data_IF_400087179797
#
_entry.id   IF_400087179797
#
_cell.length_a   1.000
_cell.length_b   1.000
_cell.length_c   1.000
_cell.angle_alpha   90.00
_cell.angle_beta   90.00
_cell.angle_gamma   90.00
#
_symmetry.space_group_name_H-M   'P 1'
#
loop_
_entity.id
_entity.type
_entity.pdbx_description
1 polymer ?
#
# COMPACT_ATOMS: atom_id res chain seq x y z
N UNK A 1 -5.27 34.06 -60.70
CA UNK A 1 -4.61 35.13 -60.53
C UNK A 1 -4.61 35.58 -58.75
N UNK A 2 -3.20 36.02 -58.09
CA UNK A 2 -3.09 36.32 -57.26
C UNK A 2 -4.31 36.55 -56.01
N UNK A 3 -4.20 36.50 -54.64
CA UNK A 3 -4.27 37.36 -53.76
C UNK A 3 -3.84 37.09 -52.72
N UNK A 4 -2.78 37.62 -51.95
CA UNK A 4 -1.35 37.54 -51.17
C UNK A 4 -2.15 38.57 -49.80
N UNK A 5 -2.29 38.38 -48.90
CA UNK A 5 -2.83 39.27 -47.76
C UNK A 5 -1.86 39.02 -46.58
N UNK A 6 -0.91 39.91 -47.03
CA UNK A 6 0.42 40.14 -45.69
C UNK A 6 -0.87 40.73 -43.98
N UNK A 7 0.06 40.35 -43.10
CA UNK A 7 -0.26 40.82 -42.05
C UNK A 7 0.85 41.01 -41.18
N UNK A 8 1.12 42.44 -40.74
CA UNK A 8 1.88 43.16 -39.90
C UNK A 8 1.85 42.68 -38.63
N UNK A 9 2.40 42.48 -37.81
CA UNK A 9 3.59 43.07 -36.41
C UNK A 9 2.60 43.69 -35.87
N UNK A 10 2.61 43.11 -34.55
CA UNK A 10 2.95 44.17 -33.00
C UNK A 10 3.70 43.77 -31.92
N UNK A 11 4.97 44.31 -32.05
CA UNK A 11 5.15 44.54 -30.96
C UNK A 11 4.98 45.08 -29.81
N UNK A 12 4.68 44.77 -28.63
CA UNK A 12 4.18 45.25 -27.32
C UNK A 12 5.22 45.25 -26.15
N UNK A 13 6.59 46.15 -26.10
CA UNK A 13 7.15 46.48 -24.73
C UNK A 13 6.31 47.10 -24.24
N UNK A 14 6.18 46.32 -22.28
CA UNK A 14 5.84 46.98 -21.48
C UNK A 14 7.67 47.07 -20.27
N UNK A 15 7.76 47.98 -19.77
CA UNK A 15 8.40 48.30 -18.83
C UNK A 15 7.38 48.61 -17.80
N UNK A 16 7.38 47.78 -16.95
CA UNK A 16 7.15 49.45 -15.55
C UNK A 16 8.42 49.18 -14.39
N UNK A 17 9.42 50.12 -13.91
CA UNK A 17 9.68 49.96 -12.70
C UNK A 17 8.77 50.48 -12.02
N UNK A 18 8.68 50.92 -10.47
CA UNK A 18 8.18 51.59 -9.56
C UNK A 18 8.56 50.94 -8.03
N UNK A 19 9.67 51.51 -6.92
CA UNK A 19 9.81 51.53 -5.92
C UNK A 19 9.29 52.18 -5.45
N UNK A 20 8.78 51.73 -4.46
CA UNK A 20 8.32 52.20 -2.85
C UNK A 20 8.28 51.82 -1.61
N UNK A 21 9.23 52.36 -1.18
CA UNK A 21 9.98 52.75 0.54
C UNK A 21 8.85 52.81 1.32
N UNK A 22 8.31 52.11 2.08
CA UNK A 22 7.73 52.94 3.11
C UNK A 22 7.82 52.68 4.63
N UNK A 23 8.62 53.04 5.31
CA UNK A 23 9.22 53.19 6.62
C UNK A 23 8.54 52.09 8.10
N UNK A 24 9.21 51.85 8.97
CA UNK A 24 8.36 51.32 9.91
C UNK A 24 8.22 52.25 11.22
N UNK A 25 6.72 52.72 11.55
CA UNK A 25 6.74 53.01 13.00
C UNK A 25 5.04 53.26 13.39
N UNK A 26 4.68 52.13 14.12
CA UNK A 26 3.50 52.12 14.63
C UNK A 26 3.59 51.17 16.01
N UNK A 27 3.79 51.50 17.00
CA UNK A 27 3.01 51.45 18.43
C UNK A 27 1.96 50.53 18.41
N UNK A 28 2.61 49.45 19.28
CA UNK A 28 1.82 48.39 19.82
C UNK A 28 1.14 49.52 21.30
N UNK A 29 -0.39 49.19 20.80
CA UNK A 29 -0.81 49.03 22.04
C UNK A 29 -2.29 48.03 22.51
N UNK A 30 -1.34 47.87 23.88
CA UNK A 30 -2.17 46.54 24.70
C UNK A 30 -3.71 47.29 25.08
N UNK A 31 -4.65 45.98 24.74
CA UNK A 31 -5.63 46.63 25.34
C UNK A 31 -6.64 45.22 25.99
N UNK A 32 -6.71 45.78 27.00
CA UNK A 32 -7.56 44.38 28.05
C UNK A 32 -8.36 43.42 27.65
N UNK A 33 -8.47 42.42 27.97
CA UNK A 33 -9.98 41.72 27.97
C UNK A 33 -10.63 42.30 29.15
N UNK A 34 -11.48 42.85 28.74
CA UNK A 34 -12.81 42.78 29.90
C UNK A 34 -13.83 41.20 29.85
N UNK A 35 -13.67 41.62 31.58
CA UNK A 35 -14.34 40.14 31.85
C UNK A 35 -16.12 40.13 31.79
N UNK A 36 -16.63 39.15 30.80
CA UNK A 36 -18.09 39.18 30.74
C UNK A 36 -18.08 37.59 31.18
N UNK A 37 -19.46 37.70 32.12
CA UNK A 37 -20.18 36.92 33.21
C UNK A 37 -21.00 36.69 32.53
N UNK A 38 -21.43 35.05 32.40
CA UNK A 38 -22.29 34.23 31.56
C UNK A 38 -22.89 33.52 32.58
N UNK A 39 -24.24 33.70 33.00
CA UNK A 39 -25.31 33.09 33.21
C UNK A 39 -25.10 31.78 33.09
N UNK A 40 -24.89 30.55 33.95
CA UNK A 40 -25.20 29.21 34.21
C UNK A 40 -27.27 28.92 33.56
N UNK A 41 -27.29 28.71 32.61
CA UNK A 41 -28.51 28.09 32.56
C UNK A 41 -28.53 26.39 32.70
N UNK A 42 -29.79 26.03 33.61
CA UNK A 42 -29.85 24.91 34.21
C UNK A 42 -29.76 23.34 33.05
N UNK A 43 -28.87 22.72 33.65
CA UNK A 43 -28.72 21.25 32.55
C UNK A 43 -30.28 20.52 32.38
N UNK A 44 -30.58 20.54 31.01
CA UNK A 44 -31.48 19.42 30.17
C UNK A 44 -31.54 18.36 30.64
N UNK A 45 -31.88 16.71 31.08
CA UNK A 45 -31.36 15.94 31.51
C UNK A 45 -31.81 14.87 30.56
N UNK A 46 -30.48 14.78 30.13
CA UNK A 46 -30.03 13.31 28.61
C UNK A 46 -30.14 12.00 29.20
N UNK A 47 -31.60 11.55 28.73
CA UNK A 47 -31.95 9.99 28.85
C UNK A 47 -30.80 9.45 28.32
N UNK A 48 -30.29 8.34 29.65
CA UNK A 48 -29.08 7.28 29.09
C UNK A 48 -29.04 6.69 28.06
N UNK A 49 -27.96 6.57 27.09
CA UNK A 49 -27.48 6.23 25.62
C UNK A 49 -27.05 4.50 26.36
N UNK A 50 -27.76 3.62 25.66
CA UNK A 50 -27.21 1.99 26.36
C UNK A 50 -25.73 1.88 26.07
N UNK A 51 -24.87 1.74 27.29
CA UNK A 51 -23.57 1.21 27.16
C UNK A 51 -23.81 -0.42 26.38
N UNK A 52 -22.90 0.23 25.47
CA UNK A 52 -21.89 -1.32 24.62
C UNK A 52 -20.96 -1.77 25.67
N UNK A 53 -21.66 -3.39 25.87
CA UNK A 53 -20.53 -4.22 26.75
C UNK A 53 -19.59 -4.86 25.53
N UNK A 54 -18.16 -3.89 26.67
CA UNK A 54 -17.10 -4.39 26.09
C UNK A 54 -16.39 -5.44 27.44
N UNK A 55 -16.55 -6.51 26.67
CA UNK A 55 -16.09 -7.85 27.61
C UNK A 55 -14.69 -7.14 27.99
N UNK A 56 -14.56 -7.22 29.66
CA UNK A 56 -13.14 -7.16 30.38
C UNK A 56 -12.26 -8.34 29.97
N UNK A 57 -11.50 -8.49 29.15
CA UNK A 57 -10.32 -9.96 29.45
C UNK A 57 -9.43 -9.33 30.23
N UNK A 58 -9.57 -10.43 31.54
CA UNK A 58 -9.03 -10.13 32.74
C UNK A 58 -7.65 -10.89 32.12
N UNK A 59 -7.03 -9.79 32.03
CA UNK A 59 -5.40 -11.06 31.91
C UNK A 59 -4.95 -11.48 33.48
N UNK A 60 -4.95 -13.05 32.94
CA UNK A 60 -4.60 -13.31 34.58
C UNK A 60 -2.88 -14.24 34.37
N UNK A 61 -2.22 -12.65 35.22
CA UNK A 61 -0.83 -13.21 35.39
C UNK A 61 -0.85 -14.27 36.15
N UNK A 62 -1.02 -15.60 36.09
CA UNK A 62 -0.04 -16.82 36.90
C UNK A 62 1.15 -16.89 36.58
N UNK A 63 2.21 -16.60 36.87
CA UNK A 63 3.38 -17.31 36.63
C UNK A 63 3.32 -18.65 37.79
N UNK A 64 3.25 -20.01 36.89
CA UNK A 64 3.75 -20.91 38.06
C UNK A 64 4.99 -21.71 37.32
N UNK A 65 5.59 -21.24 39.34
CA UNK A 65 6.90 -21.93 39.03
C UNK A 65 6.84 -23.44 38.41
N UNK A 66 8.15 -24.06 37.69
CA UNK A 66 8.29 -24.89 37.18
C UNK A 66 9.29 -26.24 38.13
N UNK A 67 8.74 -26.35 39.58
CA UNK A 67 9.46 -27.75 39.95
C UNK A 67 7.97 -28.46 39.85
N UNK A 68 8.48 -29.74 40.23
CA UNK A 68 7.88 -30.88 39.92
C UNK A 68 6.86 -31.49 39.12
N UNK A 69 7.79 -31.81 37.79
CA UNK A 69 6.75 -32.93 36.91
C UNK A 69 8.00 -33.87 36.88
N UNK A 70 7.26 -35.27 36.94
CA UNK A 70 8.63 -36.54 36.42
C UNK A 70 8.67 -36.90 35.27
N UNK A 71 10.24 -37.23 35.24
CA UNK A 71 10.89 -37.62 33.82
C UNK A 71 10.08 -38.68 32.58
N UNK A 72 9.62 -38.25 32.11
CA UNK A 72 9.46 -39.19 30.91
C UNK A 72 10.02 -39.08 30.07
N UNK A 73 10.64 -40.73 29.83
CA UNK A 73 11.55 -40.88 28.95
C UNK A 73 11.11 -40.87 27.15
N UNK A 74 11.99 -39.80 26.59
CA UNK A 74 11.86 -39.91 25.15
C UNK A 74 13.20 -39.50 24.81
N UNK A 75 12.90 -40.38 23.52
CA UNK A 75 14.37 -39.78 22.57
C UNK A 75 15.29 -38.67 22.42
N UNK A 76 16.26 -38.78 23.07
CA UNK A 76 17.02 -37.70 22.76
C UNK A 76 17.69 -37.15 21.45
N UNK A 77 16.77 -35.82 20.89
CA UNK A 77 17.47 -35.76 19.51
C UNK A 77 18.52 -34.70 19.90
N UNK A 78 19.81 -35.62 19.16
CA UNK A 78 21.29 -35.49 18.82
C UNK A 78 21.39 -34.39 17.92
N UNK A 79 21.70 -32.89 18.12
CA UNK A 79 21.75 -32.21 17.02
C UNK A 79 23.77 -32.00 16.82
N UNK A 80 23.80 -32.62 15.77
CA UNK A 80 25.76 -32.59 15.37
C UNK A 80 26.19 -31.45 15.36
N UNK A 81 26.71 -31.42 15.91
CA UNK A 81 27.73 -29.89 15.40
C UNK A 81 28.16 -30.00 14.34
N UNK A 82 27.78 -28.87 13.51
CA UNK A 82 27.96 -28.18 12.53
C UNK A 82 29.56 -27.80 12.36
N UNK A 83 30.32 -28.62 12.76
CA UNK A 83 31.93 -28.35 12.14
C UNK A 83 32.03 -29.14 10.47
N UNK A 84 32.31 -28.42 9.36
CA UNK A 84 33.32 -28.89 8.28
C UNK A 84 33.03 -30.11 7.60
N UNK A 85 31.86 -30.53 7.45
CA UNK A 85 31.24 -31.68 6.27
C UNK A 85 30.67 -31.14 5.12
N UNK A 86 31.22 -31.00 3.98
CA UNK A 86 30.94 -30.49 2.46
C UNK A 86 29.92 -31.48 2.58
N UNK A 87 28.40 -31.33 2.23
CA UNK A 87 27.52 -32.35 1.81
C UNK A 87 27.39 -32.08 0.56
N UNK A 88 27.88 -33.47 -0.16
CA UNK A 88 27.73 -34.04 -1.18
C UNK A 88 26.52 -33.59 -2.50
N UNK A 89 26.19 -33.51 -3.50
CA UNK A 89 25.28 -32.83 -3.90
C UNK A 89 24.02 -34.36 -3.99
N UNK A 90 24.92 -35.68 -4.17
CA UNK A 90 24.41 -36.27 -4.03
C UNK A 90 23.50 -36.91 -2.93
N UNK A 91 24.24 -36.80 -1.75
CA UNK A 91 23.53 -36.98 -0.03
C UNK A 91 22.08 -36.13 0.05
N UNK A 92 22.33 -35.14 -0.66
CA UNK A 92 20.73 -33.85 -0.56
C UNK A 92 19.72 -34.84 -1.81
N UNK A 93 20.37 -35.42 -2.56
CA UNK A 93 19.18 -35.71 -3.71
C UNK A 93 18.66 -37.62 -3.32
N UNK A 94 19.50 -37.93 -2.42
CA UNK A 94 19.23 -39.22 -1.87
C UNK A 94 17.95 -39.15 -0.54
N UNK A 95 18.41 -37.82 0.21
CA UNK A 95 17.55 -37.17 1.59
C UNK A 95 16.53 -36.86 0.95
N UNK A 96 16.27 -36.49 -0.46
CA UNK A 96 15.12 -35.66 -1.10
C UNK A 96 14.19 -37.30 -1.36
N UNK A 97 14.63 -38.00 -1.90
CA UNK A 97 14.23 -38.89 -2.34
C UNK A 97 13.81 -40.07 -1.14
N UNK A 98 14.56 -40.18 -0.27
CA UNK A 98 14.21 -41.02 0.90
C UNK A 98 12.21 -40.23 1.66
N UNK A 99 12.71 -39.00 1.62
CA UNK A 99 11.05 -38.38 2.26
C UNK A 99 9.96 -38.27 1.39
N UNK A 100 10.21 -38.06 -0.05
CA UNK A 100 8.73 -38.13 -1.14
C UNK A 100 8.70 -39.64 -1.27
N UNK A 101 9.91 -40.64 -0.83
CA UNK A 101 9.01 -42.58 -0.56
C UNK A 101 8.27 -42.37 0.64
N UNK A 102 8.73 -41.42 1.85
CA UNK A 102 7.88 -41.74 2.81
C UNK A 102 6.44 -40.76 2.93
N UNK A 103 6.26 -39.91 2.56
CA UNK A 103 5.01 -39.08 2.31
C UNK A 103 4.16 -40.00 0.79
N UNK A 104 4.84 -40.69 0.14
CA UNK A 104 4.20 -41.65 -0.51
C UNK A 104 3.22 -42.83 0.32
N UNK A 105 4.38 -43.10 1.03
CA UNK A 105 3.83 -44.26 1.98
C UNK A 105 2.70 -43.70 3.34
N UNK A 106 2.96 -42.87 3.86
CA UNK A 106 1.96 -42.28 4.70
C UNK A 106 0.20 -42.08 3.74
N UNK A 107 0.42 -41.78 2.58
CA UNK A 107 -0.78 -41.85 1.71
C UNK A 107 -1.49 -42.84 1.27
N UNK A 108 -0.58 -44.22 1.45
CA UNK A 108 -1.18 -45.55 1.40
C UNK A 108 -1.65 -45.64 2.17
N UNK A 109 -0.87 -45.37 3.28
CA UNK A 109 -1.88 -46.03 4.62
C UNK A 109 -2.73 -45.22 5.43
N UNK A 110 -3.51 -44.16 4.53
CA UNK A 110 -4.51 -43.17 4.82
C UNK A 110 -6.15 -44.12 5.09
N UNK A 111 -6.13 -45.51 6.17
CA UNK A 111 -6.74 -45.93 6.69
C UNK A 111 -7.37 -44.44 7.73
N UNK A 112 -8.40 -43.53 7.05
CA UNK A 112 -9.47 -42.73 7.95
C UNK A 112 -8.47 -41.58 8.94
N UNK A 113 -8.31 -40.12 8.80
CA UNK A 113 -8.24 -39.82 9.51
C UNK A 113 -9.50 -38.74 10.18
N UNK A 114 -9.56 -38.95 11.34
CA UNK A 114 -10.25 -38.88 12.45
C UNK A 114 -10.68 -37.24 12.61
N UNK A 115 -9.96 -37.30 11.89
CA UNK A 115 -10.15 -34.83 11.99
C UNK A 115 -10.86 -34.27 10.69
N UNK A 116 -11.04 -35.29 9.24
CA UNK A 116 -11.85 -34.98 8.59
C UNK A 116 -13.52 -34.99 8.60
N UNK A 117 -14.07 -35.61 9.80
CA UNK A 117 -15.53 -35.55 9.88
C UNK A 117 -15.89 -34.57 10.82
N UNK A 118 -16.07 -33.77 11.15
CA UNK A 118 -16.38 -32.41 11.85
C UNK A 118 -16.54 -31.33 11.02
N UNK A 119 -16.46 -31.49 10.18
CA UNK A 119 -17.03 -30.62 8.36
C UNK A 119 -18.41 -31.12 7.88
N UNK A 120 -18.66 -32.04 7.71
CA UNK A 120 -19.84 -32.74 7.22
C UNK A 120 -20.94 -32.08 8.12
N UNK A 121 -21.07 -32.07 9.27
CA UNK A 121 -22.08 -31.44 10.14
C UNK A 121 -22.88 -30.24 10.31
N UNK A 122 -22.45 -29.60 9.20
CA UNK A 122 -22.72 -28.32 8.90
C UNK A 122 -23.86 -28.27 7.52
N UNK A 123 -24.23 -29.19 6.64
CA UNK A 123 -24.96 -29.31 5.35
C UNK A 123 -26.19 -29.69 5.62
N UNK A 124 -27.08 -30.01 6.95
CA UNK A 124 -28.52 -30.08 7.00
C UNK A 124 -29.17 -28.76 7.53
N UNK A 125 -28.95 -27.50 6.74
CA UNK A 125 -29.80 -26.21 6.11
C UNK A 125 -29.81 -26.02 5.30
N UNK A 126 -31.57 -26.30 4.65
CA UNK A 126 -31.93 -25.85 3.42
C UNK A 126 -32.01 -24.66 3.06
N UNK A 127 -31.16 -23.86 2.24
CA UNK A 127 -31.74 -22.26 1.52
C UNK A 127 -30.80 -22.06 0.61
N UNK A 128 -30.55 -21.60 -0.37
CA UNK A 128 -30.13 -20.94 -1.28
C UNK A 128 -28.29 -21.18 -1.97
N UNK A 129 -29.08 -21.96 -3.08
CA UNK A 129 -27.93 -22.34 -4.33
C UNK A 129 -27.54 -21.07 -4.68
N UNK A 130 -27.75 -19.67 -4.47
CA UNK A 130 -27.57 -18.76 -5.38
C UNK A 130 -26.22 -18.24 -4.60
N UNK A 131 -25.73 -18.36 -3.13
CA UNK A 131 -24.60 -17.89 -3.02
C UNK A 131 -23.71 -18.67 -2.79
N UNK A 132 -23.58 -19.94 -3.04
CA UNK A 132 -22.56 -20.88 -3.68
C UNK A 132 -22.07 -20.53 -4.96
N UNK A 133 -22.51 -20.09 -6.19
CA UNK A 133 -22.50 -20.33 -7.21
C UNK A 133 -21.92 -18.84 -7.82
N UNK A 134 -22.26 -18.09 -6.63
CA UNK A 134 -21.91 -16.50 -6.78
C UNK A 134 -20.16 -16.61 -6.24
N UNK A 135 -20.02 -17.13 -5.52
CA UNK A 135 -18.79 -17.19 -4.57
C UNK A 135 -17.46 -17.94 -5.57
N UNK A 136 -18.62 -18.91 -6.34
CA UNK A 136 -17.60 -19.96 -7.64
C UNK A 136 -17.33 -18.78 -8.43
N UNK A 137 -18.08 -18.29 -8.66
CA UNK A 137 -18.17 -17.32 -10.08
C UNK A 137 -17.01 -16.16 -9.82
N UNK A 138 -16.82 -15.89 -8.48
CA UNK A 138 -15.74 -14.96 -7.98
C UNK A 138 -14.43 -15.61 -7.84
N UNK A 139 -14.42 -16.27 -7.12
CA UNK A 139 -13.05 -17.16 -7.24
C UNK A 139 -12.11 -17.40 -8.63
N UNK A 140 -13.10 -17.43 -9.06
CA UNK A 140 -12.71 -17.56 -10.89
C UNK A 140 -12.13 -16.36 -11.76
N UNK A 141 -12.40 -15.56 -11.00
CA UNK A 141 -12.21 -14.15 -11.33
C UNK A 141 -10.88 -13.62 -10.31
N UNK A 142 -10.31 -14.51 -9.34
CA UNK A 142 -9.21 -14.16 -9.01
C UNK A 142 -7.69 -15.26 -8.97
N UNK A 143 -8.12 -16.29 -9.79
CA UNK A 143 -7.00 -17.61 -9.69
C UNK A 143 -5.71 -16.92 -10.29
N UNK A 144 -5.14 -16.61 -9.71
CA UNK A 144 -3.61 -16.39 -10.17
C UNK A 144 -3.15 -17.24 -11.28
N UNK A 145 -2.34 -16.45 -11.90
CA UNK A 145 -2.06 -16.57 -13.71
C UNK A 145 -0.73 -18.04 -13.25
N UNK A 146 -0.23 -18.70 -14.22
CA UNK A 146 0.48 -19.90 -13.99
C UNK A 146 1.55 -19.12 -14.44
N UNK A 147 2.77 -19.78 -13.27
CA UNK A 147 4.01 -18.74 -12.92
C UNK A 147 4.85 -19.40 -14.71
N UNK A 148 4.07 -19.91 -15.41
CA UNK A 148 5.00 -20.45 -16.75
C UNK A 148 4.24 -19.45 -17.85
N UNK A 149 3.28 -18.51 -17.55
CA UNK A 149 2.83 -17.97 -18.49
C UNK A 149 3.55 -16.48 -18.00
N UNK A 150 4.57 -16.36 -17.67
CA UNK A 150 5.22 -15.59 -17.34
C UNK A 150 6.36 -15.33 -18.74
N UNK A 151 5.87 -14.75 -19.53
CA UNK A 151 6.84 -14.57 -21.28
C UNK A 151 8.26 -14.41 -20.76
N UNK A 152 9.02 -14.80 -21.33
CA UNK A 152 10.62 -15.07 -21.56
C UNK A 152 11.07 -13.52 -21.57
N UNK A 153 11.93 -13.17 -20.29
CA UNK A 153 12.18 -11.97 -20.15
C UNK A 153 13.15 -11.51 -21.37
N UNK A 154 12.96 -10.45 -22.68
CA UNK A 154 14.17 -10.94 -23.16
C UNK A 154 14.96 -9.65 -22.63
N UNK A 155 15.81 -10.50 -22.64
CA UNK A 155 17.74 -9.46 -22.20
C UNK A 155 17.95 -8.20 -23.27
N UNK A 156 17.57 -6.53 -22.45
CA UNK A 156 18.15 -5.75 -23.34
C UNK A 156 19.75 -5.85 -23.87
N UNK A 157 20.33 -5.65 -24.69
CA UNK A 157 21.70 -5.31 -25.02
C UNK A 157 22.15 -4.02 -24.08
N UNK A 158 23.35 -4.30 -23.26
CA UNK A 158 23.63 -3.97 -22.32
C UNK A 158 23.95 -2.15 -23.22
N UNK A 159 23.85 -1.21 -22.73
CA UNK A 159 24.28 0.01 -22.64
C UNK A 159 24.35 0.65 -21.89
N UNK A 160 25.59 1.35 -21.32
CA UNK A 160 25.49 2.67 -19.87
C UNK A 160 25.26 3.48 -20.09
N UNK A 161 24.35 4.03 -19.54
CA UNK A 161 24.69 5.79 -20.11
C UNK A 161 25.23 6.18 -19.20
N UNK A 162 26.10 7.61 -20.27
CA UNK A 162 27.34 8.35 -19.59
C UNK A 162 27.10 9.35 -18.65
N UNK A 163 25.35 9.49 -18.35
CA UNK A 163 25.12 9.82 -16.96
C UNK A 163 25.05 9.33 -15.90
N UNK A 164 26.25 7.99 -15.40
CA UNK A 164 25.56 7.33 -13.88
C UNK A 164 24.53 6.74 -13.59
N UNK A 165 23.65 6.82 -14.99
CA UNK A 165 22.71 6.11 -14.37
C UNK A 165 22.40 4.66 -14.85
N UNK A 166 22.51 3.55 -14.05
CA UNK A 166 22.35 2.06 -14.14
C UNK A 166 21.28 1.68 -14.92
N UNK A 167 21.95 0.81 -15.70
CA UNK A 167 21.26 0.17 -17.21
C UNK A 167 20.10 -0.83 -16.47
N UNK A 168 18.93 -0.41 -16.77
CA UNK A 168 17.52 -0.77 -16.54
C UNK A 168 17.17 -1.45 -17.39
N UNK A 169 16.66 -2.95 -16.59
CA UNK A 169 16.02 -3.55 -17.63
C UNK A 169 14.65 -3.59 -17.77
N UNK A 170 13.67 -3.25 -18.49
CA UNK A 170 12.34 -3.75 -18.23
C UNK A 170 11.87 -4.17 -19.32
N UNK A 171 11.09 -4.68 -18.73
CA UNK A 171 10.55 -6.19 -19.82
C UNK A 171 8.62 -6.09 -19.07
N UNK A 172 7.58 -6.10 -20.23
CA UNK A 172 6.79 -6.69 -20.13
C UNK A 172 6.11 -7.78 -19.71
N UNK A 173 5.51 -7.88 -18.68
CA UNK A 173 4.57 -8.65 -18.02
C UNK A 173 2.82 -9.09 -18.17
N UNK A 174 2.75 -10.41 -17.57
CA UNK A 174 1.60 -10.57 -17.92
C UNK A 174 0.14 -9.38 -17.36
N UNK A 175 -0.32 -8.64 -18.20
CA UNK A 175 -1.22 -8.28 -17.49
C UNK A 175 -0.71 -6.56 -17.95
N UNK A 176 -0.09 -6.61 -19.04
CA UNK A 176 0.65 -5.20 -19.53
C UNK A 176 1.34 -4.10 -18.71
N UNK A 177 1.81 -4.57 -17.64
CA UNK A 177 2.62 -3.33 -16.61
C UNK A 177 4.61 -3.86 -17.54
N UNK A 178 5.04 -2.53 -17.28
CA UNK A 178 6.15 -2.55 -17.13
C UNK A 178 6.75 -2.84 -16.32
N UNK A 179 7.99 -3.88 -15.99
CA UNK A 179 8.82 -4.31 -14.76
C UNK A 179 10.26 -3.88 -14.92
N UNK A 180 10.55 -2.60 -14.24
CA UNK A 180 11.63 -2.38 -14.02
C UNK A 180 13.01 -2.89 -13.60
N UNK A 181 13.92 -3.48 -13.58
CA UNK A 181 14.82 -4.15 -12.59
C UNK A 181 16.04 -3.47 -13.12
N UNK A 182 16.81 -2.90 -12.31
CA UNK A 182 18.20 -2.17 -12.41
C UNK A 182 19.27 -3.18 -11.54
N UNK A 183 20.29 -3.23 -12.32
CA UNK A 183 20.74 -4.54 -12.09
C UNK A 183 21.75 -4.34 -10.10
N UNK A 184 21.46 -5.05 -9.48
CA UNK A 184 21.71 -5.22 -8.30
C UNK A 184 20.81 -4.65 -7.32
N UNK A 185 19.32 -4.43 -7.75
CA UNK A 185 18.43 -3.91 -7.13
C UNK A 185 17.32 -5.09 -6.44
N UNK A 186 16.51 -4.47 -5.83
CA UNK A 186 15.66 -5.88 -4.68
C UNK A 186 14.33 -5.98 -6.10
N UNK A 187 13.87 -7.08 -5.91
CA UNK A 187 12.96 -7.65 -6.51
C UNK A 187 11.44 -6.72 -7.15
N UNK A 188 10.96 -5.81 -7.96
CA UNK A 188 10.25 -5.00 -8.10
C UNK A 188 8.83 -5.45 -7.31
N UNK A 189 7.97 -4.41 -7.09
CA UNK A 189 6.51 -4.80 -6.74
C UNK A 189 6.02 -4.53 -5.20
N UNK A 190 6.63 -4.70 -4.32
CA UNK A 190 6.84 -4.84 -3.00
C UNK A 190 7.84 -4.38 -1.91
N UNK A 191 8.08 -3.25 -1.26
CA UNK A 191 9.35 -3.30 -0.90
C UNK A 191 8.68 -2.28 0.72
N UNK A 192 9.35 -1.85 1.36
CA UNK A 192 8.75 -0.49 2.40
C UNK A 192 10.34 0.40 2.91
N UNK A 193 10.14 1.39 3.02
CA UNK A 193 10.70 2.33 3.58
C UNK A 193 10.91 2.83 4.72
N UNK A 194 11.23 2.77 5.38
CA UNK A 194 11.24 3.35 7.25
C UNK A 194 12.14 4.56 7.89
N UNK A 195 11.70 5.45 8.00
CA UNK A 195 12.07 6.36 8.42
C UNK A 195 12.18 6.64 9.82
N UNK A 196 13.37 6.38 10.57
CA UNK A 196 13.53 5.92 12.15
C UNK A 196 14.05 7.59 12.45
N UNK A 197 14.45 8.27 12.22
CA UNK A 197 15.04 9.46 12.06
C UNK A 197 13.82 10.10 13.44
N UNK A 198 14.84 10.71 14.60
CA UNK A 198 13.96 11.41 15.42
C UNK A 198 13.19 12.55 15.28
N UNK A 199 12.35 12.09 14.58
CA UNK A 199 11.48 13.68 14.61
C UNK A 199 10.25 13.55 13.42
N UNK A 200 8.71 13.88 14.26
CA UNK A 200 8.07 13.49 15.36
C UNK A 200 7.60 12.37 15.37
N UNK A 201 7.45 11.47 14.73
CA UNK A 201 6.99 9.92 14.80
C UNK A 201 7.95 9.38 14.11
N UNK A 202 7.81 8.15 13.76
CA UNK A 202 8.36 7.23 12.76
C UNK A 202 7.13 6.52 11.43
N UNK A 203 7.95 7.13 10.65
CA UNK A 203 7.06 6.65 9.24
C UNK A 203 7.38 5.61 8.33
N UNK A 204 6.60 5.01 7.82
CA UNK A 204 6.89 3.75 7.43
C UNK A 204 6.03 4.15 6.15
N UNK A 205 7.00 3.77 4.70
CA UNK A 205 6.01 3.64 2.99
C UNK A 205 6.07 2.07 3.06
N UNK A 206 5.02 1.69 2.48
CA UNK A 206 5.15 0.61 2.04
C UNK A 206 4.02 0.76 0.49
N UNK A 207 4.83 0.40 -0.36
CA UNK A 207 4.36 0.22 -1.82
C UNK A 207 4.12 -1.49 -2.01
N UNK A 208 2.27 -1.23 -2.25
CA UNK A 208 1.58 -2.70 -2.30
C UNK A 208 1.50 -2.89 -3.55
N UNK A 209 2.17 -4.36 -3.95
CA UNK A 209 1.02 -5.17 -5.41
C UNK A 209 0.95 -6.47 -4.89
N UNK A 210 0.05 -6.93 -4.20
CA UNK A 210 -0.75 -8.00 -4.08
C UNK A 210 -1.09 -8.84 -4.73
N UNK A 211 -1.25 -10.10 -4.71
CA UNK A 211 -1.78 -11.06 -5.68
C UNK A 211 -0.66 -10.37 -7.05
N UNK A 212 -0.27 -10.09 -7.04
CA UNK A 212 0.52 -9.27 -8.43
C UNK A 212 -0.38 -8.35 -9.36
N UNK A 213 -1.48 -8.05 -8.89
CA UNK A 213 -2.57 -8.00 -9.52
C UNK A 213 -2.35 -6.01 -9.74
N UNK A 214 -2.44 -5.46 -10.92
CA UNK A 214 -2.58 -4.22 -11.11
C UNK A 214 -3.75 -3.37 -10.15
N UNK A 215 -4.95 -4.37 -10.16
CA UNK A 215 -5.93 -2.85 -8.99
C UNK A 215 -5.01 -3.13 -7.50
N UNK A 216 -4.00 -3.58 -7.58
CA UNK A 216 -3.39 -3.48 -6.09
C UNK A 216 -2.48 -2.28 -5.55
N UNK A 217 -1.98 -1.99 -7.07
CA UNK A 217 -0.85 -1.03 -6.94
C UNK A 217 -1.07 -0.01 -6.08
N UNK A 218 -0.68 0.37 -5.10
CA UNK A 218 -1.14 1.09 -3.96
C UNK A 218 0.19 1.81 -2.99
N UNK A 219 0.26 2.64 -2.53
CA UNK A 219 1.12 3.03 -1.53
C UNK A 219 0.37 3.51 -0.34
N UNK A 220 0.79 2.85 0.69
CA UNK A 220 0.46 3.08 2.36
C UNK A 220 1.61 4.06 3.02
N UNK A 221 0.78 4.71 3.93
CA UNK A 221 2.10 5.56 4.29
C UNK A 221 1.47 5.63 5.91
N UNK A 222 2.40 5.11 7.10
CA UNK A 222 1.56 4.83 8.43
C UNK A 222 2.67 6.28 9.40
N UNK A 223 2.02 7.20 9.87
CA UNK A 223 3.27 7.57 10.85
C UNK A 223 2.65 7.04 12.61
N UNK A 224 3.70 6.35 12.94
CA UNK A 224 2.93 5.60 13.71
C UNK A 224 3.73 6.72 14.57
N UNK A 225 2.48 6.63 16.17
CA UNK A 225 2.59 6.91 17.35
C UNK A 225 2.96 5.78 18.34
N UNK A 226 4.34 5.70 19.15
CA UNK A 226 4.95 4.85 19.74
C UNK A 226 3.73 3.97 20.79
N UNK A 227 2.79 4.93 21.70
CA UNK A 227 2.21 4.63 22.50
C UNK A 227 0.62 4.20 22.05
N UNK A 228 0.39 3.95 21.28
CA UNK A 228 -1.21 4.15 20.71
C UNK A 228 -1.19 4.24 19.45
N UNK A 229 -1.97 3.23 18.40
CA UNK A 229 -2.23 2.74 17.33
C UNK A 229 -3.58 3.37 17.38
N UNK A 230 -4.64 3.75 18.10
CA UNK A 230 -5.32 4.73 17.94
C UNK A 230 -5.03 6.20 17.42
N UNK A 231 -4.13 6.58 17.69
CA UNK A 231 -4.05 7.65 17.19
C UNK A 231 -2.44 7.65 16.41
N UNK A 232 -2.24 6.42 15.49
CA UNK A 232 -1.64 6.20 14.44
C UNK A 232 -2.08 6.92 13.36
N UNK A 233 -1.74 8.06 12.41
CA UNK A 233 -1.94 8.11 11.07
C UNK A 233 -1.79 7.37 9.85
N UNK A 234 -3.12 6.81 9.30
CA UNK A 234 -2.64 6.03 8.06
C UNK A 234 -3.17 6.83 7.04
N UNK A 235 -2.32 7.12 5.76
CA UNK A 235 -2.48 7.26 3.98
C UNK A 235 -2.39 6.06 3.71
N UNK A 236 -3.49 5.87 2.92
CA UNK A 236 -3.24 5.19 1.42
C UNK A 236 -3.79 5.62 0.11
N UNK A 237 -3.01 5.79 -0.58
CA UNK A 237 -2.81 6.79 -2.35
C UNK A 237 -2.68 5.53 -3.24
N UNK A 238 -3.12 6.00 -4.65
CA UNK A 238 -3.17 5.30 -5.68
C UNK A 238 -3.33 6.23 -6.96
N UNK A 239 -1.93 6.10 -7.56
CA UNK A 239 -2.06 6.71 -8.78
C UNK A 239 -1.53 5.94 -10.32
N UNK A 240 -2.56 6.74 -11.28
CA UNK A 240 -3.20 6.15 -12.11
C UNK A 240 -2.23 7.47 -13.54
N UNK A 241 -1.92 6.79 -14.60
CA UNK A 241 -1.89 5.07 -14.83
C UNK A 241 -1.20 4.00 -14.32
N UNK A 242 -1.76 3.25 -14.14
CA UNK A 242 -0.45 2.33 -13.61
C UNK A 242 -0.12 1.12 -14.55
N UNK A 243 1.15 1.92 -15.18
CA UNK A 243 2.07 1.10 -16.49
C UNK A 243 3.12 0.49 -15.94
N UNK A 244 3.40 0.87 -14.53
CA UNK A 244 4.77 0.01 -13.91
C UNK A 244 4.73 -0.18 -12.81
N UNK A 245 5.18 -1.52 -12.68
CA UNK A 245 5.43 -1.88 -11.15
C UNK A 245 6.46 -1.05 -10.42
N UNK A 246 6.05 -0.30 -9.25
CA UNK A 246 6.88 0.27 -8.21
C UNK A 246 8.03 -0.09 -8.44
N UNK A 247 9.38 0.36 -8.27
CA UNK A 247 10.38 -0.18 -7.86
C UNK A 247 11.32 0.88 -7.38
N UNK A 248 12.45 0.34 -6.90
CA UNK A 248 13.33 1.20 -6.11
C UNK A 248 14.69 0.83 -6.34
N UNK A 249 15.62 1.95 -6.57
CA UNK A 249 17.13 2.18 -6.78
C UNK A 249 17.79 2.75 -5.89
N UNK A 250 19.16 2.61 -5.64
CA UNK A 250 19.78 3.12 -4.47
C UNK A 250 20.98 3.79 -5.89
N UNK A 251 21.37 5.01 -5.46
CA UNK A 251 22.14 6.00 -6.10
C UNK A 251 22.73 7.17 -4.98
N UNK A 252 23.97 6.51 -4.60
CA UNK A 252 24.93 7.06 -3.70
C UNK A 252 23.86 6.91 -2.28
N UNK A 253 23.89 8.35 -1.88
CA UNK A 253 23.20 8.52 -0.56
C UNK A 253 21.36 8.69 -1.06
N UNK A 254 21.36 8.51 -2.12
CA UNK A 254 19.74 8.50 -2.38
C UNK A 254 19.33 7.16 -2.91
N UNK A 255 17.91 6.99 -2.36
CA UNK A 255 16.71 6.19 -3.03
C UNK A 255 15.90 6.87 -3.88
N UNK A 256 15.49 6.42 -5.28
CA UNK A 256 14.93 6.51 -6.06
C UNK A 256 13.66 5.48 -6.31
N UNK A 257 12.46 5.97 -5.96
CA UNK A 257 11.41 4.85 -6.08
C UNK A 257 10.61 5.55 -7.25
N UNK A 258 10.40 4.60 -8.31
CA UNK A 258 9.68 4.68 -9.42
C UNK A 258 8.18 4.10 -9.25
N UNK A 259 7.07 5.09 -9.46
CA UNK A 259 5.66 4.63 -9.13
C UNK A 259 4.74 4.25 -10.17
N UNK A 260 3.39 3.94 -9.99
CA UNK A 260 2.70 3.19 -11.10
C UNK A 260 2.91 4.01 -12.32
N UNK A 261 2.83 5.31 -12.31
CA UNK A 261 2.85 6.13 -13.41
C UNK A 261 4.23 6.32 -14.33
N UNK A 262 5.32 5.55 -14.03
CA UNK A 262 6.64 6.07 -14.19
C UNK A 262 6.96 7.24 -13.59
N UNK A 263 6.72 8.00 -12.69
CA UNK A 263 7.04 9.15 -11.99
C UNK A 263 7.74 9.06 -10.78
N UNK A 264 9.00 9.68 -10.64
CA UNK A 264 10.23 9.44 -9.46
C UNK A 264 9.59 10.21 -8.20
N UNK A 265 9.84 9.54 -6.90
CA UNK A 265 10.04 10.18 -5.62
C UNK A 265 11.68 9.63 -5.29
N UNK A 266 12.44 10.68 -4.67
CA UNK A 266 13.40 10.67 -4.20
C UNK A 266 13.62 10.74 -2.67
N UNK A 267 14.32 9.67 -2.31
CA UNK A 267 14.49 9.55 -0.69
C UNK A 267 15.67 9.61 -0.49
N UNK A 268 16.15 10.30 0.86
CA UNK A 268 17.49 10.15 1.22
C UNK A 268 17.70 8.68 1.99
N UNK A 269 18.98 8.14 1.70
CA UNK A 269 19.10 6.87 2.06
C UNK A 269 19.25 6.38 3.57
N UNK A 270 19.23 7.73 4.17
CA UNK A 270 20.04 7.43 5.68
C UNK A 270 18.44 7.57 6.77
N UNK A 271 18.04 8.96 6.18
CA UNK A 271 16.95 9.49 6.65
C UNK A 271 15.49 9.16 6.58
N UNK A 272 15.41 8.73 4.96
CA UNK A 272 14.05 8.35 4.22
C UNK A 272 13.55 9.61 3.95
N UNK A 273 13.92 10.30 4.14
CA UNK A 273 12.85 11.95 3.89
C UNK A 273 12.68 12.08 2.72
N UNK A 274 11.66 12.41 2.11
CA UNK A 274 11.96 13.03 0.59
C UNK A 274 12.44 13.88 0.33
N UNK A 275 13.49 13.66 -0.93
CA UNK A 275 14.58 14.84 -1.11
C UNK A 275 13.66 15.58 -2.24
N UNK A 276 12.50 15.29 -3.06
CA UNK A 276 12.23 15.48 -4.13
C UNK A 276 11.47 14.38 -5.17
N UNK A 277 11.03 14.91 -6.28
CA UNK A 277 9.80 14.25 -6.85
C UNK A 277 8.35 14.17 -6.60
N UNK A 278 7.78 14.19 -7.25
CA UNK A 278 6.12 14.21 -7.71
C UNK A 278 5.07 13.75 -6.01
N UNK A 279 6.24 13.60 -4.85
CA UNK A 279 5.40 13.67 -3.77
C UNK A 279 6.09 14.76 -2.67
N UNK A 280 5.48 15.67 -2.27
CA UNK A 280 6.06 16.61 -1.55
C UNK A 280 5.25 16.06 0.16
N UNK A 281 6.30 16.46 1.47
CA UNK A 281 5.80 16.08 2.59
C UNK A 281 5.40 14.30 2.51
N UNK A 282 5.91 13.68 2.18
CA UNK A 282 5.26 12.42 1.83
C UNK A 282 4.28 12.16 1.28
N UNK A 283 3.18 12.89 1.58
CA UNK A 283 1.40 12.45 1.03
C UNK A 283 0.86 13.84 0.50
N UNK A 284 1.38 14.59 -0.16
CA UNK A 284 0.85 15.77 -1.13
C UNK A 284 1.64 15.11 -2.53
N UNK A 285 0.43 14.64 -3.56
CA UNK A 285 1.23 14.64 -4.87
C UNK A 285 0.92 15.74 -5.62
N UNK A 286 2.04 16.27 -6.04
CA UNK A 286 2.53 16.92 -7.17
C UNK A 286 2.56 17.00 -8.68
N UNK A 287 2.80 15.42 -8.83
CA UNK A 287 2.49 15.10 -10.05
C UNK A 287 1.55 15.53 -11.07
N UNK A 288 1.25 15.35 -12.60
CA UNK A 288 0.74 15.40 -13.58
C UNK A 288 -0.48 14.70 -14.05
N UNK A 289 -0.84 13.42 -12.71
CA UNK A 289 -1.50 12.18 -13.26
C UNK A 289 -2.42 12.25 -11.84
N UNK A 290 -3.57 11.29 -12.20
CA UNK A 290 -4.58 11.27 -10.88
C UNK A 290 -4.24 10.63 -10.03
N UNK A 291 -4.27 11.27 -8.80
CA UNK A 291 -4.42 10.47 -7.51
C UNK A 291 -5.44 10.21 -7.12
N UNK A 292 -5.70 8.91 -5.93
CA UNK A 292 -6.38 8.60 -5.28
C UNK A 292 -6.19 8.84 -3.81
N UNK A 293 -6.58 9.85 -2.99
CA UNK A 293 -5.82 10.01 -1.69
C UNK A 293 -6.95 9.42 -0.39
N UNK A 294 -6.63 8.46 0.33
CA UNK A 294 -7.57 8.27 1.68
C UNK A 294 -6.77 8.15 3.05
N UNK A 295 -7.67 9.09 3.92
CA UNK A 295 -6.62 9.35 5.17
C UNK A 295 -7.71 8.89 6.30
N UNK A 296 -6.89 7.88 7.22
CA UNK A 296 -8.02 7.69 8.41
C UNK A 296 -6.89 7.34 9.70
N UNK A 297 -6.91 7.38 10.62
CA UNK A 297 -6.53 7.85 11.88
C UNK A 297 -7.07 6.46 12.90
N UNK A 298 -6.07 5.86 13.36
CA UNK A 298 -6.30 4.41 14.25
C UNK A 298 -6.94 3.34 13.18
N UNK A 299 -7.38 3.18 12.35
CA UNK A 299 -7.55 2.53 11.83
C UNK A 299 -7.09 1.98 10.07
N UNK A 300 -7.38 1.01 9.21
CA UNK A 300 -7.19 0.79 7.72
C UNK A 300 -8.14 2.07 7.04
N UNK A 301 -7.09 2.58 6.11
CA UNK A 301 -7.86 4.29 5.04
C UNK A 301 -9.04 3.52 4.73
N UNK A 302 -8.66 2.52 3.56
CA UNK A 302 -9.85 1.99 2.81
C UNK A 302 -10.96 1.59 3.25
N UNK A 303 -11.14 0.92 4.63
CA UNK A 303 -12.31 0.60 5.62
C UNK A 303 -13.61 1.91 6.01
N UNK A 304 -14.38 1.30 6.07
CA UNK A 304 -15.95 2.26 6.59
C UNK A 304 -16.63 2.80 5.96
N UNK A 305 -17.67 4.44 6.40
CA UNK A 305 -18.30 4.83 5.64
C UNK A 305 -17.49 6.53 5.07
N UNK A 306 -16.25 6.46 5.26
CA UNK A 306 -15.12 7.78 4.50
C UNK A 306 -15.74 8.08 3.33
N UNK A 307 -15.00 9.13 2.90
CA UNK A 307 -14.66 9.63 1.36
C UNK A 307 -13.14 9.93 1.14
N UNK A 308 -12.92 8.95 -0.21
CA UNK A 308 -11.39 9.09 -0.61
C UNK A 308 -11.78 10.73 -1.68
N UNK A 309 -10.24 11.39 -1.77
CA UNK A 309 -9.91 12.55 -2.69
C UNK A 309 -9.63 12.16 -3.79
N UNK A 310 -10.54 12.11 -4.74
CA UNK A 310 -9.55 12.29 -6.13
C UNK A 310 -9.14 12.98 -6.78
N UNK A 311 -7.61 13.49 -7.03
CA UNK A 311 -7.07 14.50 -7.54
C UNK A 311 -6.37 14.31 -9.26
N UNK A 312 -6.19 15.48 -10.36
CA UNK A 312 -5.64 16.20 -11.15
C UNK A 312 -5.05 17.77 -11.03
N UNK A 313 -4.04 17.66 -11.26
CA UNK A 313 -3.71 19.34 -11.23
C UNK A 313 -4.27 20.22 -10.96
N UNK A 314 -4.41 20.43 -9.24
CA UNK A 314 -4.87 21.08 -8.52
C UNK A 314 -6.73 20.95 -8.67
N UNK A 315 -7.11 19.92 -9.49
CA UNK A 315 -9.02 19.93 -9.18
C UNK A 315 -8.89 18.20 -8.39
N UNK A 316 -9.75 18.58 -8.01
CA UNK A 316 -10.48 17.31 -6.63
C UNK A 316 -12.07 17.22 -6.74
N UNK A 317 -12.13 15.76 -6.95
CA UNK A 317 -13.60 15.38 -6.07
C UNK A 317 -13.13 14.51 -5.47
N UNK A 318 -14.85 14.62 -4.67
CA UNK A 318 -15.01 13.24 -3.35
C UNK A 318 -15.83 12.24 -3.55
N UNK A 319 -15.50 10.89 -3.73
CA UNK A 319 -16.07 9.70 -3.62
C UNK A 319 -16.14 9.23 -2.60
N UNK A 320 -17.61 8.06 -2.62
CA UNK A 320 -17.53 7.44 -1.62
C UNK A 320 -16.74 6.32 -1.43
N UNK A 321 -16.27 5.89 -0.48
CA UNK A 321 -14.73 4.90 -0.34
C UNK A 321 -16.17 3.30 -1.35
N UNK A 322 -16.77 2.97 -0.35
CA UNK A 322 -17.65 2.23 -0.89
C UNK A 322 -17.74 1.50 -2.87
N UNK A 323 -17.74 2.86 -3.29
CA UNK A 323 -17.78 3.17 -4.67
C UNK A 323 -16.48 2.59 -5.08
N UNK A 324 -15.27 2.69 -4.22
CA UNK A 324 -13.76 2.56 -4.43
C UNK A 324 -13.42 0.87 -4.23
N UNK A 325 -13.98 0.51 -3.21
CA UNK A 325 -13.76 -0.53 -2.33
C UNK A 325 -15.05 -1.01 -2.06
N UNK A 326 -15.71 -1.76 -2.50
CA UNK A 326 -17.18 -2.02 -2.41
C UNK A 326 -17.46 -3.17 -0.74
N UNK A 327 -16.52 -3.93 -1.23
CA UNK A 327 -16.00 -4.88 0.15
C UNK A 327 -15.53 -4.43 1.48
N UNK A 328 -15.76 -4.18 2.41
CA UNK A 328 -15.49 -2.99 3.63
C UNK A 328 -15.68 -4.24 4.83
N UNK A 329 -15.63 -5.64 4.73
CA UNK A 329 -15.81 -5.95 6.01
C UNK A 329 -14.10 -6.45 6.32
N UNK A 330 -13.90 -6.56 7.84
CA UNK A 330 -12.17 -6.34 8.14
C UNK A 330 -11.76 -7.46 7.67
N UNK A 331 -12.40 -8.37 7.17
CA UNK A 331 -11.37 -9.82 6.26
C UNK A 331 -11.38 -9.51 4.88
N UNK A 332 -11.89 -8.71 4.06
CA UNK A 332 -11.49 -8.69 2.85
C UNK A 332 -10.09 -7.99 2.70
N UNK A 333 -9.81 -8.47 1.53
CA UNK A 333 -8.58 -8.22 1.00
C UNK A 333 -8.40 -7.11 0.14
N UNK A 334 -9.49 -5.69 0.15
CA UNK A 334 -9.39 -4.76 0.04
C UNK A 334 -9.45 -4.42 -1.11
N UNK A 335 -9.72 -5.18 -2.28
CA UNK A 335 -9.73 -5.02 -3.66
C UNK A 335 -10.32 -3.90 -4.45
N UNK A 336 -9.54 -2.64 -5.34
CA UNK A 336 -9.86 -1.67 -5.93
C UNK A 336 -10.98 -1.87 -7.06
N UNK A 337 -11.92 -1.76 -6.79
CA UNK A 337 -13.18 -2.10 -7.52
C UNK A 337 -12.87 -1.93 -9.25
N UNK A 338 -11.75 -1.25 -9.77
CA UNK A 338 -11.47 -0.99 -11.20
C UNK A 338 -10.56 -1.94 -11.47
N UNK A 339 -10.31 -3.30 -12.55
CA UNK A 339 -8.97 -3.71 -12.94
C UNK A 339 -8.09 -3.09 -13.64
N UNK A 340 -8.81 -2.28 -14.48
CA UNK A 340 -8.14 -1.78 -15.77
C UNK A 340 -8.09 0.08 -15.46
N UNK A 341 -7.46 1.00 -16.25
CA UNK A 341 -7.09 2.03 -15.92
C UNK A 341 -8.42 2.48 -16.72
N UNK A 342 -9.15 1.91 -17.77
CA UNK A 342 -10.09 2.62 -18.74
C UNK A 342 -11.51 2.71 -17.70
N UNK A 343 -11.77 1.67 -17.43
CA UNK A 343 -13.10 1.48 -16.39
C UNK A 343 -13.14 2.92 -15.19
N UNK A 344 -11.80 2.93 -14.64
CA UNK A 344 -11.66 3.84 -14.09
C UNK A 344 -11.87 5.04 -14.25
N UNK A 345 -11.30 5.60 -15.79
CA UNK A 345 -11.89 6.89 -16.47
C UNK A 345 -13.05 6.52 -16.73
N UNK A 346 -14.19 5.97 -16.74
CA UNK A 346 -15.44 5.68 -17.03
C UNK A 346 -16.22 6.22 -15.78
N UNK A 347 -15.37 5.54 -14.86
CA UNK A 347 -16.18 5.69 -13.87
C UNK A 347 -15.98 7.53 -12.92
N UNK A 348 -14.50 8.27 -13.29
CA UNK A 348 -14.14 9.21 -12.84
C UNK A 348 -15.07 10.91 -13.77
N UNK A 349 -15.20 10.11 -15.23
CA UNK A 349 -16.52 10.93 -16.41
C UNK A 349 -17.65 10.79 -15.81
N UNK A 350 -18.27 9.61 -15.20
CA UNK A 350 -19.52 9.45 -14.68
C UNK A 350 -19.70 9.86 -13.08
N UNK A 351 -18.80 10.21 -12.61
CA UNK A 351 -19.04 11.23 -11.42
C UNK A 351 -18.68 12.82 -11.53
N UNK A 352 -18.52 12.87 -12.71
CA UNK A 352 -18.53 14.43 -13.19
C UNK A 352 -17.09 15.28 -12.36
N UNK A 353 -16.18 14.64 -12.06
CA UNK A 353 -14.63 15.35 -11.24
C UNK A 353 -14.33 16.11 -12.74
N UNK A 354 -14.50 16.27 -13.83
CA UNK A 354 -13.93 17.29 -14.64
C UNK A 354 -12.47 17.08 -14.87
N UNK A 355 -11.83 15.87 -14.80
CA UNK A 355 -10.73 15.81 -15.51
C UNK A 355 -10.95 14.06 -15.63
N UNK A 356 -9.63 13.31 -16.45
CA UNK A 356 -9.82 11.81 -16.83
C UNK A 356 -8.10 11.15 -16.26
N UNK A 357 -8.23 10.01 -16.38
CA UNK A 357 -6.87 9.53 -16.28
C UNK A 357 -6.10 9.92 -17.65
N UNK A 358 -6.31 9.91 -18.97
CA UNK A 358 -6.04 10.35 -20.50
C UNK A 358 -5.74 11.69 -20.53
#
# INVERSE_FOLDING_TARGET
MAKMVLFLSMLGLIAHAADSVVDPSAIFTVSDPAKAEQEAKPAEESKPVPHLYIPKYKRSTKSKSTSDLPAANGPTMVIPDTSGSSISPEDVVEKINAGNQAVKKMKEQNDRCAVCELNDQTQTSGGSETRADELVKMKKQFDALDPKALGTLVEPKTDVNNTGTRTAVCGERPGNYMACIYHGDVVPGQFRLNNKTHSPLPREWQFDFAAQARQDLGISISDYNDNHYSQSKFTYMMVFPRRYIPAIRTEGDKQIVTLPTGETVTYDTKTKKVLGGVLTDAKTYTGSNVMIKVDATGKEPRLGRGLATISKNGKSCKVPLKSLWPDQSDSSLLHFKFPTDQEFDNFLKSQKCGFSVY
#
